data_IF_319787052663
#
_entry.id   IF_319787052663
#
_cell.length_a   1.000
_cell.length_b   1.000
_cell.length_c   1.000
_cell.angle_alpha   90.00
_cell.angle_beta   90.00
_cell.angle_gamma   90.00
#
_symmetry.space_group_name_H-M   'P 1'
#
loop_
_entity.id
_entity.type
_entity.pdbx_description
1 polymer ?
#
# COMPACT_ATOMS: atom_id res chain seq x y z
N UNK A 1 -40.67 -28.90 50.90
CA UNK A 1 -39.21 -29.05 50.93
C UNK A 1 -39.22 -28.26 49.23
N UNK A 2 -39.02 -26.99 48.76
CA UNK A 2 -38.56 -26.85 47.90
C UNK A 2 -37.12 -26.39 47.54
N UNK A 3 -36.53 -26.50 46.22
CA UNK A 3 -35.13 -26.58 45.65
C UNK A 3 -35.52 -24.83 44.99
N UNK A 4 -34.44 -24.41 45.32
CA UNK A 4 -34.42 -23.20 45.00
C UNK A 4 -33.31 -23.53 43.95
N UNK A 5 -33.69 -23.37 42.66
CA UNK A 5 -32.55 -23.41 41.61
C UNK A 5 -31.35 -22.09 41.83
N UNK A 6 -30.48 -22.17 42.16
CA UNK A 6 -29.00 -20.96 41.35
C UNK A 6 -29.48 -20.56 39.82
N UNK A 7 -29.47 -19.89 39.06
CA UNK A 7 -29.21 -19.16 37.86
C UNK A 7 -27.66 -19.04 38.11
N UNK A 8 -26.55 -19.65 37.67
CA UNK A 8 -25.52 -18.97 37.23
C UNK A 8 -25.69 -18.18 36.35
N UNK A 9 -25.68 -17.26 35.85
CA UNK A 9 -25.51 -16.34 34.79
C UNK A 9 -23.93 -16.29 34.63
N UNK A 10 -23.49 -16.70 33.52
CA UNK A 10 -21.73 -17.03 33.20
C UNK A 10 -21.77 -15.56 32.54
N UNK A 11 -21.00 -14.78 32.63
CA UNK A 11 -20.85 -13.84 31.56
C UNK A 11 -19.35 -13.85 31.08
N UNK A 12 -19.82 -14.54 29.77
CA UNK A 12 -18.35 -14.71 28.83
C UNK A 12 -18.02 -13.36 28.58
N UNK A 13 -17.06 -12.56 29.05
CA UNK A 13 -16.23 -12.00 28.55
C UNK A 13 -15.57 -11.96 27.30
N UNK A 14 -16.45 -11.77 25.89
CA UNK A 14 -15.51 -11.32 24.37
C UNK A 14 -15.00 -10.48 24.63
N UNK A 15 -13.33 -10.88 24.35
CA UNK A 15 -12.50 -10.24 24.31
C UNK A 15 -13.04 -8.77 22.75
N UNK A 16 -13.05 -8.05 23.18
CA UNK A 16 -13.24 -6.77 21.97
C UNK A 16 -12.17 -6.38 21.03
N UNK A 17 -11.35 -7.44 21.06
CA UNK A 17 -9.79 -7.55 20.29
C UNK A 17 -10.28 -8.01 18.39
N UNK A 18 -11.34 -8.66 18.03
CA UNK A 18 -11.39 -8.93 16.82
C UNK A 18 -12.41 -8.57 15.63
N UNK A 19 -12.63 -7.35 16.23
CA UNK A 19 -13.74 -6.52 15.50
C UNK A 19 -13.34 -5.62 14.10
N UNK A 20 -11.90 -5.47 14.35
CA UNK A 20 -11.63 -4.51 13.37
C UNK A 20 -11.38 -5.79 12.02
N UNK A 21 -12.33 -5.51 11.09
CA UNK A 21 -12.50 -6.39 9.90
C UNK A 21 -11.56 -7.24 9.28
N UNK A 22 -11.53 -8.71 9.82
CA UNK A 22 -11.20 -10.03 9.04
C UNK A 22 -11.87 -9.49 7.54
N UNK A 23 -11.21 -8.80 6.75
CA UNK A 23 -11.62 -8.73 5.48
C UNK A 23 -11.46 -10.32 4.74
N UNK A 24 -11.92 -10.67 3.74
CA UNK A 24 -11.98 -12.11 3.16
C UNK A 24 -10.58 -11.96 2.58
N UNK A 25 -10.05 -13.16 2.64
CA UNK A 25 -8.81 -13.16 2.26
C UNK A 25 -8.69 -13.02 0.24
N UNK A 26 -8.44 -11.80 0.36
CA UNK A 26 -8.01 -11.38 -1.23
C UNK A 26 -6.87 -12.25 -1.63
N UNK A 27 -7.62 -13.34 -2.50
CA UNK A 27 -6.46 -13.94 -3.26
C UNK A 27 -5.93 -13.12 -4.39
N UNK A 28 -4.76 -12.28 -4.22
CA UNK A 28 -4.00 -11.64 -5.41
C UNK A 28 -4.12 -10.36 -5.09
N UNK A 29 -3.56 -9.76 -4.66
CA UNK A 29 -2.71 -8.48 -4.18
C UNK A 29 -1.76 -8.46 -4.33
N UNK A 30 -0.85 -7.04 -3.88
CA UNK A 30 0.77 -7.03 -3.62
C UNK A 30 1.07 -7.70 -2.36
N UNK A 31 2.62 -8.77 -2.41
CA UNK A 31 2.86 -9.07 -1.27
C UNK A 31 4.12 -8.21 -0.81
N UNK A 32 3.96 -7.63 -0.36
CA UNK A 32 5.59 -8.14 0.68
C UNK A 32 6.68 -8.75 1.37
N UNK A 33 7.61 -8.20 0.42
CA UNK A 33 9.01 -9.48 0.93
C UNK A 33 9.75 -8.66 1.42
N UNK A 34 10.39 -9.78 2.49
CA UNK A 34 11.37 -9.73 3.51
C UNK A 34 12.62 -9.06 2.78
N UNK A 35 14.00 -8.40 3.42
CA UNK A 35 14.61 -7.96 3.10
C UNK A 35 15.75 -9.09 3.95
N UNK A 36 16.32 -9.74 3.15
CA UNK A 36 17.86 -10.52 4.26
C UNK A 36 18.64 -10.44 3.06
N UNK A 37 19.57 -9.19 3.15
CA UNK A 37 20.26 -8.98 2.24
C UNK A 37 20.31 -8.71 1.18
N UNK A 38 19.29 -8.98 0.55
CA UNK A 38 19.23 -8.42 -0.95
C UNK A 38 19.13 -7.08 -1.33
N UNK A 39 18.47 -6.13 -0.47
CA UNK A 39 18.77 -4.96 -1.00
C UNK A 39 19.36 -4.22 0.29
N UNK A 40 19.40 -2.92 -0.09
CA UNK A 40 20.21 -1.72 1.25
C UNK A 40 19.43 -2.32 2.18
N UNK A 41 20.51 -1.95 3.30
CA UNK A 41 19.83 -2.23 5.09
C UNK A 41 19.02 -1.45 5.72
N UNK A 42 18.96 0.30 5.10
CA UNK A 42 17.31 0.78 5.47
C UNK A 42 15.95 0.27 4.63
N UNK A 43 16.36 -0.79 3.78
CA UNK A 43 14.46 -1.16 3.33
C UNK A 43 14.60 -2.72 3.85
N UNK A 44 13.27 -2.79 4.29
CA UNK A 44 12.72 -3.36 5.53
C UNK A 44 11.88 -4.63 4.60
N UNK A 45 11.25 -4.13 3.52
CA UNK A 45 10.42 -4.90 2.67
C UNK A 45 10.35 -4.34 1.41
N UNK A 46 9.98 -5.29 0.38
CA UNK A 46 10.05 -4.37 -1.13
C UNK A 46 8.06 -5.54 -1.41
N UNK A 47 7.62 -4.87 -2.17
CA UNK A 47 6.69 -5.23 -3.13
C UNK A 47 6.80 -4.72 -4.73
N UNK A 48 6.63 -5.78 -5.67
CA UNK A 48 5.96 -5.53 -7.10
C UNK A 48 5.02 -4.82 -6.99
N UNK A 49 4.86 -3.55 -7.69
CA UNK A 49 3.57 -2.57 -7.86
C UNK A 49 3.35 -2.77 -9.07
N UNK A 50 2.23 -2.16 -9.53
CA UNK A 50 2.15 -1.43 -11.16
C UNK A 50 2.97 -0.32 -11.57
N UNK A 51 3.52 -0.63 -12.38
CA UNK A 51 4.59 0.07 -12.60
C UNK A 51 5.82 0.41 -12.61
N UNK A 52 6.39 -0.57 -11.27
CA UNK A 52 7.49 -0.40 -10.39
C UNK A 52 7.98 -1.13 -9.28
N UNK A 53 8.33 -0.40 -8.38
CA UNK A 53 8.42 -1.19 -7.15
C UNK A 53 8.39 -0.15 -6.01
N UNK A 54 7.93 -0.74 -4.63
CA UNK A 54 7.59 -0.23 -3.24
C UNK A 54 8.60 -0.33 -2.74
N UNK A 55 9.52 0.38 -2.02
CA UNK A 55 10.30 -0.15 -0.75
C UNK A 55 9.94 0.29 0.52
N UNK A 56 9.82 -0.34 1.71
CA UNK A 56 9.29 0.25 3.06
C UNK A 56 10.84 0.47 3.90
N UNK A 57 10.70 1.33 4.48
CA UNK A 57 12.09 2.07 4.83
C UNK A 57 11.23 2.09 6.24
N UNK A 58 11.89 2.29 7.50
CA UNK A 58 11.29 2.93 9.04
C UNK A 58 10.77 4.50 9.15
N UNK A 59 11.33 5.11 8.43
CA UNK A 59 11.09 6.32 8.13
C UNK A 59 9.70 6.80 6.60
N UNK A 60 9.36 5.68 5.89
CA UNK A 60 8.57 5.91 5.43
C UNK A 60 8.87 5.14 3.73
N UNK A 61 8.37 5.66 2.66
CA UNK A 61 8.00 4.99 1.28
C UNK A 61 9.13 5.20 0.43
N UNK A 62 9.91 4.46 -0.44
CA UNK A 62 10.37 4.61 -1.59
C UNK A 62 10.17 4.36 -2.60
N UNK A 63 9.33 4.83 -3.52
CA UNK A 63 8.96 4.25 -4.70
C UNK A 63 10.07 4.15 -6.24
N UNK A 64 9.90 3.21 -6.95
CA UNK A 64 10.81 3.57 -8.06
C UNK A 64 9.86 2.99 -8.99
N UNK A 65 9.61 3.74 -9.89
CA UNK A 65 8.90 3.64 -10.85
C UNK A 65 9.12 3.60 -12.67
N UNK A 66 8.90 2.96 -13.44
CA UNK A 66 9.95 2.58 -14.51
C UNK A 66 8.40 3.38 -15.61
N UNK A 67 8.49 3.96 -17.14
CA UNK A 67 7.68 4.22 -18.10
C UNK A 67 7.16 3.19 -18.95
N UNK A 68 5.88 3.12 -18.24
CA UNK A 68 4.92 1.78 -18.94
C UNK A 68 5.02 1.75 -20.25
N UNK A 69 4.93 3.02 -20.63
CA UNK A 69 5.14 2.93 -22.38
C UNK A 69 5.99 2.10 -23.21
N UNK A 70 7.52 2.60 -22.38
CA UNK A 70 8.85 1.99 -22.61
C UNK A 70 9.02 0.32 -22.84
N UNK A 71 8.58 0.06 -21.39
CA UNK A 71 7.97 -1.35 -20.66
C UNK A 71 7.46 -2.22 -21.93
N UNK A 72 5.95 -2.02 -21.81
CA UNK A 72 5.07 -2.35 -23.47
C UNK A 72 6.18 -2.49 -24.18
N UNK A 73 6.01 -1.67 -25.27
CA UNK A 73 7.40 -1.68 -26.00
C UNK A 73 7.98 -2.57 -25.98
N UNK A 74 9.15 -2.98 -24.72
CA UNK A 74 10.24 -4.25 -24.79
C UNK A 74 9.40 -5.62 -24.69
N UNK A 75 8.31 -5.20 -24.04
CA UNK A 75 7.59 -6.88 -24.06
C UNK A 75 6.61 -7.64 -25.52
N UNK A 76 6.58 -6.18 -25.85
CA UNK A 76 5.82 -6.25 -27.24
C UNK A 76 7.08 -6.90 -27.89
N UNK A 77 8.17 -6.17 -27.91
CA UNK A 77 9.42 -6.72 -29.36
C UNK A 77 10.38 -7.82 -29.25
N UNK A 78 9.87 -8.21 -27.45
CA UNK A 78 10.22 -9.61 -26.80
C UNK A 78 9.15 -10.89 -27.21
N UNK A 79 8.28 -10.76 -27.74
CA UNK A 79 7.49 -11.65 -28.66
C UNK A 79 7.31 -11.41 -30.00
N UNK A 80 7.01 -10.10 -30.38
CA UNK A 80 7.46 -9.87 -31.99
C UNK A 80 8.89 -9.71 -32.47
N UNK A 81 9.15 -10.56 -33.27
CA UNK A 81 10.90 -10.21 -33.98
C UNK A 81 10.85 -9.52 -35.02
N UNK A 82 9.38 -9.23 -35.70
CA UNK A 82 9.29 -7.79 -36.58
C UNK A 82 9.99 -6.47 -36.05
N UNK A 83 9.48 -6.53 -35.09
CA UNK A 83 9.82 -5.34 -34.24
C UNK A 83 11.63 -4.95 -33.76
N UNK A 84 12.10 -3.86 -33.88
CA UNK A 84 13.39 -3.27 -33.25
C UNK A 84 13.24 -3.85 -32.33
N UNK A 85 14.70 -4.30 -32.14
CA UNK A 85 15.13 -4.75 -30.73
C UNK A 85 15.87 -3.74 -29.86
N UNK A 86 15.89 -2.39 -30.44
CA UNK A 86 16.57 -1.20 -30.08
C UNK A 86 15.93 -0.42 -28.34
N UNK A 87 16.31 -1.49 -27.46
CA UNK A 87 15.73 -0.74 -26.14
C UNK A 87 16.82 -1.17 -25.08
N UNK A 88 18.13 0.13 -25.69
CA UNK A 88 18.92 0.39 -24.70
C UNK A 88 18.98 0.80 -23.55
N UNK A 89 17.37 1.37 -22.88
CA UNK A 89 17.22 2.00 -21.93
C UNK A 89 15.69 1.88 -21.55
N UNK A 90 15.47 1.28 -20.20
CA UNK A 90 14.47 1.67 -19.18
C UNK A 90 14.13 3.29 -18.59
N UNK A 91 13.49 3.82 -18.74
CA UNK A 91 13.64 5.35 -17.97
C UNK A 91 12.97 4.39 -16.70
N UNK A 92 13.71 5.71 -15.23
CA UNK A 92 12.80 5.34 -14.32
C UNK A 92 12.82 6.50 -13.55
N UNK A 93 12.28 6.62 -12.87
CA UNK A 93 11.83 7.83 -11.96
C UNK A 93 11.66 7.67 -10.23
N UNK A 94 12.77 7.82 -8.94
CA UNK A 94 11.96 7.54 -7.60
C UNK A 94 12.14 8.53 -7.13
N UNK A 95 11.01 8.71 -6.14
CA UNK A 95 10.59 9.39 -5.22
C UNK A 95 10.29 8.43 -4.05
N UNK A 96 10.16 9.57 -2.53
CA UNK A 96 9.93 9.03 -1.38
C UNK A 96 9.02 9.91 -0.50
N UNK A 97 8.19 8.95 0.14
CA UNK A 97 7.45 9.57 1.12
C UNK A 97 7.81 9.22 1.91
N UNK A 98 8.81 10.48 3.20
CA UNK A 98 9.14 10.92 4.38
C UNK A 98 7.93 10.68 5.55
N UNK A 99 7.43 9.93 6.48
CA UNK A 99 7.10 10.20 7.62
C UNK A 99 7.65 11.49 8.54
N UNK A 100 7.40 12.55 7.97
CA UNK A 100 8.07 13.90 9.20
C UNK A 100 7.62 13.46 10.51
N UNK A 101 9.15 13.56 11.24
CA UNK A 101 8.86 13.67 13.14
C UNK A 101 8.37 12.04 13.63
N UNK A 102 8.56 10.98 12.49
CA UNK A 102 8.26 9.98 13.21
C UNK A 102 8.94 8.95 13.87
N UNK A 103 8.31 7.91 14.36
CA UNK A 103 9.21 7.38 15.74
C UNK A 103 9.73 6.09 14.74
N UNK A 104 10.99 6.86 14.16
CA UNK A 104 12.30 5.49 13.38
C UNK A 104 12.51 4.14 14.54
N UNK A 105 11.97 3.88 15.43
CA UNK A 105 12.06 2.83 16.08
C UNK A 105 10.89 2.14 16.01
N UNK A 106 9.99 2.53 15.40
CA UNK A 106 8.96 1.81 15.02
C UNK A 106 8.73 0.79 13.86
N UNK A 107 9.63 -0.47 13.83
CA UNK A 107 9.66 -1.41 13.21
C UNK A 107 8.85 -1.74 12.22
N UNK A 108 8.70 -2.04 10.88
CA UNK A 108 7.98 -2.25 9.95
C UNK A 108 8.08 -4.10 10.24
N UNK A 109 6.79 -4.65 10.44
CA UNK A 109 6.94 -5.74 10.50
C UNK A 109 5.70 -6.24 9.93
N UNK A 110 6.03 -7.38 9.19
CA UNK A 110 5.13 -8.70 8.53
C UNK A 110 4.12 -9.63 9.57
N UNK A 111 2.76 -9.42 8.78
CA UNK A 111 1.79 -10.03 9.20
C UNK A 111 1.57 -11.04 7.80
N UNK A 112 0.24 -11.97 8.37
CA UNK A 112 -0.13 -12.26 7.39
C UNK A 112 0.67 -13.28 6.01
N UNK A 113 1.46 -13.82 6.56
CA UNK A 113 2.51 -14.94 5.76
C UNK A 113 2.07 -15.50 4.83
N UNK A 114 2.42 -15.36 3.76
CA UNK A 114 1.95 -16.15 2.49
C UNK A 114 2.91 -17.22 2.42
N UNK A 115 2.47 -18.29 2.01
CA UNK A 115 2.48 -19.54 1.73
C UNK A 115 4.30 -19.71 0.80
N UNK A 116 4.22 -19.10 -0.21
CA UNK A 116 5.41 -18.75 -0.34
C UNK A 116 6.77 -18.17 -0.21
N UNK A 117 7.83 -18.76 -0.41
CA UNK A 117 9.16 -18.23 -0.32
C UNK A 117 9.90 -17.90 -1.70
N UNK A 118 11.20 -16.73 -1.48
CA UNK A 118 11.34 -15.90 -2.34
C UNK A 118 13.26 -16.29 -2.49
N UNK A 119 13.87 -16.89 -3.03
CA UNK A 119 15.00 -16.66 -3.34
C UNK A 119 15.71 -16.03 -4.18
N UNK A 120 16.71 -14.99 -3.85
CA UNK A 120 17.63 -14.03 -4.74
C UNK A 120 18.95 -14.27 -5.02
N UNK A 121 18.89 -15.19 -6.08
CA UNK A 121 20.64 -15.29 -6.28
C UNK A 121 21.13 -14.30 -7.27
N UNK A 122 21.35 -12.87 -7.16
CA UNK A 122 21.51 -11.96 -8.70
C UNK A 122 23.08 -11.16 -8.54
N UNK A 123 23.36 -11.43 -9.59
CA UNK A 123 25.09 -10.76 -9.59
C UNK A 123 25.89 -11.98 -8.77
N UNK A 124 26.85 -10.87 -9.00
CA UNK A 124 28.71 -12.09 -8.22
C UNK A 124 28.63 -11.84 -6.99
N UNK A 125 27.75 -11.34 -6.26
CA UNK A 125 28.41 -10.58 -4.70
C UNK A 125 27.48 -11.68 -4.06
N UNK A 126 28.27 -13.16 -3.00
CA UNK A 126 27.07 -13.82 -2.63
C UNK A 126 26.79 -13.42 -1.08
N UNK A 127 27.18 -12.36 -0.46
CA UNK A 127 26.61 -11.48 0.58
C UNK A 127 25.42 -11.28 0.26
N UNK A 128 25.23 -10.81 -0.90
CA UNK A 128 23.94 -10.35 -1.50
C UNK A 128 22.74 -11.22 -1.71
N UNK A 129 23.28 -12.69 -1.65
CA UNK A 129 22.19 -13.29 -2.06
C UNK A 129 21.28 -13.94 -0.63
N UNK A 130 20.15 -14.16 -0.79
CA UNK A 130 18.68 -14.58 -0.18
C UNK A 130 18.26 -15.80 -0.44
N UNK A 131 17.79 -16.56 0.47
CA UNK A 131 17.39 -17.81 0.51
C UNK A 131 16.29 -17.62 1.57
N UNK A 132 14.55 -18.43 0.78
CA UNK A 132 13.65 -18.28 2.19
C UNK A 132 13.65 -17.04 2.40
N UNK A 133 13.17 -16.04 1.47
CA UNK A 133 12.45 -14.79 2.02
C UNK A 133 11.21 -14.79 1.74
N UNK A 134 10.49 -14.44 3.06
CA UNK A 134 9.10 -14.80 3.14
C UNK A 134 7.90 -13.68 3.02
N UNK A 135 7.56 -13.92 2.06
CA UNK A 135 6.44 -13.07 1.72
C UNK A 135 5.21 -12.29 3.02
N UNK A 136 4.71 -11.30 2.74
CA UNK A 136 3.27 -10.82 3.71
C UNK A 136 2.66 -10.40 2.80
N UNK A 137 1.36 -10.38 3.45
CA UNK A 137 0.40 -9.50 2.95
C UNK A 137 -0.18 -8.33 3.27
N UNK A 138 0.68 -8.18 4.49
CA UNK A 138 0.81 -6.80 5.04
C UNK A 138 1.57 -6.13 5.95
N UNK A 139 2.32 -5.42 6.17
CA UNK A 139 3.17 -4.68 6.96
C UNK A 139 1.96 -3.94 8.10
N UNK A 140 2.74 -4.07 9.26
CA UNK A 140 2.06 -3.19 9.72
C UNK A 140 3.87 -2.28 10.98
N UNK A 141 3.24 -0.66 10.85
CA UNK A 141 4.07 0.03 11.88
C UNK A 141 3.03 0.09 13.21
N UNK A 142 3.83 -0.02 14.63
CA UNK A 142 3.53 -0.02 15.29
C UNK A 142 3.73 1.35 16.23
N UNK A 143 3.16 2.41 16.70
CA UNK A 143 3.49 3.49 17.18
C UNK A 143 4.28 4.43 16.32
N UNK A 144 3.93 4.05 14.81
CA UNK A 144 4.46 5.05 13.99
C UNK A 144 4.45 7.35 14.68
N UNK A 145 3.40 7.42 15.27
CA UNK A 145 3.64 8.42 16.03
C UNK A 145 3.19 7.94 16.99
N UNK A 146 2.92 8.78 18.27
CA UNK A 146 2.48 8.68 19.43
C UNK A 146 0.88 8.50 19.59
N UNK A 147 0.43 7.13 19.53
CA UNK A 147 -0.60 7.23 19.91
C UNK A 147 -1.46 6.62 18.18
N UNK A 148 -0.31 6.34 17.38
CA UNK A 148 -0.81 6.12 15.60
C UNK A 148 -0.22 5.21 14.85
N UNK A 149 -0.53 4.00 14.87
CA UNK A 149 -0.19 2.48 14.39
C UNK A 149 -0.54 3.03 12.63
N UNK A 150 0.00 2.44 11.59
CA UNK A 150 0.39 2.41 9.76
C UNK A 150 -0.32 1.24 9.69
N UNK A 151 -0.73 0.77 9.06
CA UNK A 151 -0.86 -0.32 8.17
C UNK A 151 -1.11 -0.42 6.72
N UNK A 152 -0.23 -1.12 5.83
CA UNK A 152 -0.07 -1.16 4.52
C UNK A 152 -0.40 -3.03 4.31
N UNK A 153 -1.49 -3.06 3.31
CA UNK A 153 -2.03 -4.01 2.36
C UNK A 153 -2.72 -3.52 1.48
N UNK A 154 -3.16 -4.56 0.49
CA UNK A 154 -3.40 -4.49 -0.91
C UNK A 154 -4.84 -5.23 -1.23
N UNK A 155 -5.41 -4.43 -1.56
CA UNK A 155 -6.83 -4.65 -1.93
C UNK A 155 -6.93 -4.53 -3.35
N UNK A 156 -7.24 -5.89 -3.93
CA UNK A 156 -6.69 -6.41 -5.06
C UNK A 156 -5.59 -5.81 -5.91
N UNK A 157 -5.34 -4.80 -6.70
CA UNK A 157 -4.36 -4.14 -7.61
C UNK A 157 -3.96 -2.81 -6.78
N UNK A 158 -4.64 -2.30 -5.70
CA UNK A 158 -4.36 -0.93 -5.37
C UNK A 158 -3.95 -1.09 -3.77
N UNK A 159 -2.86 -0.51 -3.92
CA UNK A 159 -2.32 -0.13 -2.24
C UNK A 159 -2.82 0.32 -1.59
N UNK A 160 -3.15 0.07 -0.44
CA UNK A 160 -3.90 0.82 0.52
C UNK A 160 -3.05 0.83 2.08
N UNK A 161 -3.19 1.77 2.17
CA UNK A 161 -2.15 2.68 4.06
C UNK A 161 -3.19 3.27 5.10
N UNK A 162 -3.59 2.38 6.12
CA UNK A 162 -4.34 2.81 7.27
C UNK A 162 -3.39 3.60 8.46
N UNK A 163 -4.33 4.70 8.35
CA UNK A 163 -3.52 5.47 10.02
C UNK A 163 -4.32 5.32 10.98
N UNK A 164 -4.41 4.00 12.26
CA UNK A 164 -5.14 3.99 12.86
C UNK A 164 -4.63 5.42 14.37
N UNK A 165 -5.64 5.98 14.29
CA UNK A 165 -5.48 7.04 15.47
C UNK A 165 -5.84 6.62 16.69
N UNK A 166 -5.47 6.40 17.61
CA UNK A 166 -5.95 5.91 18.67
C UNK A 166 -7.04 6.77 19.40
N UNK A 167 -7.79 6.30 20.44
CA UNK A 167 -8.49 7.37 21.05
C UNK A 167 -7.60 8.23 21.83
N UNK A 168 -7.50 9.57 21.96
CA UNK A 168 -7.26 10.96 22.25
C UNK A 168 -5.55 11.24 22.11
N UNK A 169 -5.17 10.51 20.80
CA UNK A 169 -4.00 10.81 19.80
C UNK A 169 -4.62 11.62 19.31
N UNK A 170 -3.07 12.72 18.53
CA UNK A 170 -3.68 13.85 17.73
C UNK A 170 -3.26 13.48 16.10
N UNK A 171 -4.14 13.51 15.20
CA UNK A 171 -4.04 12.89 13.68
C UNK A 171 -3.02 14.13 12.95
N UNK A 172 -2.88 15.32 13.63
CA UNK A 172 -2.43 16.10 12.96
C UNK A 172 -0.50 15.86 12.90
N UNK A 173 -0.13 14.62 13.87
CA UNK A 173 1.38 14.63 14.06
C UNK A 173 1.64 13.80 12.18
N UNK A 174 0.70 13.28 11.94
CA UNK A 174 0.85 12.60 10.45
C UNK A 174 1.33 13.72 9.03
N UNK A 175 2.41 13.96 8.86
CA UNK A 175 3.31 14.46 8.18
C UNK A 175 3.71 13.63 6.69
N UNK A 176 3.32 14.05 5.95
CA UNK A 176 3.99 12.90 4.78
C UNK A 176 4.67 13.96 3.63
N UNK A 177 5.88 14.36 3.54
CA UNK A 177 6.77 14.46 2.49
C UNK A 177 6.96 13.81 1.18
N UNK A 178 6.94 14.59 0.36
CA UNK A 178 6.84 13.65 -0.84
C UNK A 178 8.40 14.60 -1.37
N UNK A 179 9.86 13.79 -1.45
CA UNK A 179 11.01 14.42 -2.17
C UNK A 179 10.96 13.48 -3.22
N UNK A 180 11.29 14.06 -4.50
CA UNK A 180 11.92 13.49 -5.63
C UNK A 180 10.81 13.31 -6.84
N UNK A 181 9.91 14.02 -5.90
CA UNK A 181 8.74 13.97 -6.99
C UNK A 181 8.32 15.44 -7.94
N UNK A 182 8.36 15.30 -9.35
CA UNK A 182 8.67 15.93 -10.32
C UNK A 182 7.61 17.76 -9.70
N UNK A 183 6.02 17.05 -9.15
CA UNK A 183 4.94 18.50 -8.95
C UNK A 183 4.33 17.25 -8.38
N UNK A 184 3.12 17.78 -7.11
CA UNK A 184 2.09 17.23 -6.23
C UNK A 184 1.42 18.47 -6.01
N UNK A 185 -0.06 17.85 -6.30
CA UNK A 185 -0.73 18.71 -6.44
C UNK A 185 -2.30 18.12 -5.67
N UNK A 186 -3.05 18.80 -4.57
CA UNK A 186 -4.09 18.47 -4.54
C UNK A 186 -5.42 18.89 -5.73
N UNK A 187 -6.07 18.33 -6.56
CA UNK A 187 -6.87 18.42 -7.77
C UNK A 187 -8.42 17.56 -7.26
N UNK A 188 -9.35 18.16 -7.16
CA UNK A 188 -10.63 17.16 -7.30
C UNK A 188 -10.80 16.30 -5.56
N UNK A 189 -10.21 17.11 -4.65
CA UNK A 189 -9.98 16.11 -3.21
C UNK A 189 -8.85 15.02 -3.39
N UNK A 190 -8.41 14.84 -4.44
CA UNK A 190 -7.44 13.75 -4.98
C UNK A 190 -5.97 14.40 -5.01
N UNK A 191 -4.79 13.75 -4.23
CA UNK A 191 -3.37 13.96 -4.78
C UNK A 191 -2.96 13.12 -5.77
N UNK A 192 -2.22 14.20 -6.55
CA UNK A 192 -1.66 13.79 -7.88
C UNK A 192 -0.03 14.22 -7.51
N UNK A 193 0.39 12.90 -7.98
CA UNK A 193 1.98 13.17 -7.63
C UNK A 193 2.74 12.78 -9.19
N UNK A 194 2.93 13.75 -10.03
CA UNK A 194 3.54 13.59 -11.30
C UNK A 194 5.31 13.12 -10.90
N UNK A 195 5.30 12.35 -12.05
CA UNK A 195 6.86 11.99 -12.00
C UNK A 195 7.14 11.79 -13.46
N UNK A 196 8.26 11.77 -14.04
CA UNK A 196 9.19 11.72 -15.47
C UNK A 196 8.57 10.67 -16.20
N UNK A 197 8.35 9.49 -15.59
CA UNK A 197 7.53 8.37 -15.96
C UNK A 197 6.17 7.94 -15.77
N UNK A 198 5.84 8.33 -14.63
CA UNK A 198 4.36 8.31 -14.01
C UNK A 198 3.77 9.08 -13.79
N UNK A 199 1.90 8.89 -13.95
CA UNK A 199 1.41 10.04 -12.71
C UNK A 199 1.16 8.85 -11.72
N UNK A 200 0.86 8.95 -10.36
CA UNK A 200 0.61 8.38 -9.20
C UNK A 200 -0.98 9.35 -9.10
N UNK A 201 -1.71 8.61 -8.85
CA UNK A 201 -2.77 9.28 -7.96
C UNK A 201 -3.45 8.52 -6.99
N UNK A 202 -3.15 9.31 -5.64
CA UNK A 202 -4.48 8.92 -4.21
C UNK A 202 -5.37 9.61 -4.10
N UNK A 203 -6.69 8.63 -3.96
CA UNK A 203 -7.78 9.19 -4.47
C UNK A 203 -8.08 9.77 -2.99
N UNK A 204 -9.73 10.54 -2.80
CA UNK A 204 -9.87 11.51 -2.08
C UNK A 204 -9.74 10.15 -0.24
N UNK A 205 -8.94 10.78 0.97
CA UNK A 205 -9.14 9.95 2.17
C UNK A 205 -10.27 9.88 2.93
N UNK A 206 -10.62 8.48 2.45
CA UNK A 206 -11.97 7.90 3.24
C UNK A 206 -11.23 7.87 5.16
N UNK A 207 -12.41 8.36 5.66
CA UNK A 207 -12.35 8.35 7.26
C UNK A 207 -12.89 7.87 7.63
N UNK A 208 -13.06 6.92 8.95
CA UNK A 208 -14.25 7.05 9.80
C UNK A 208 -13.56 6.19 11.44
N UNK A 209 -15.00 6.94 11.85
CA UNK A 209 -14.66 5.95 13.55
C UNK A 209 -15.71 5.20 14.07
N UNK A 210 -15.49 4.36 14.61
CA UNK A 210 -16.16 3.03 15.15
C UNK A 210 -16.92 3.11 16.35
N UNK A 211 -18.31 3.96 16.65
CA UNK A 211 -18.90 4.57 17.84
C UNK A 211 -20.05 3.90 18.01
N UNK A 212 -20.29 3.16 19.10
CA UNK A 212 -20.90 2.48 19.79
C UNK A 212 -21.31 1.20 18.57
N UNK A 213 -20.86 0.71 18.38
CA UNK A 213 -20.59 -0.44 16.90
C UNK A 213 -20.94 -0.15 15.72
N UNK A 214 -21.21 1.06 15.36
CA UNK A 214 -21.53 1.93 14.40
C UNK A 214 -20.68 2.51 13.35
N UNK A 215 -20.46 2.27 12.59
CA UNK A 215 -19.38 2.99 11.49
C UNK A 215 -19.39 4.35 10.75
N UNK A 216 -19.11 5.09 11.49
CA UNK A 216 -19.35 6.86 11.00
C UNK A 216 -18.18 7.39 10.10
N UNK A 217 -19.01 8.39 9.14
CA UNK A 217 -17.45 8.43 8.53
C UNK A 217 -17.60 10.19 8.89
N UNK A 218 -16.16 10.35 9.05
CA UNK A 218 -15.26 11.48 8.96
C UNK A 218 -14.78 12.32 7.61
N UNK A 219 -15.32 13.50 7.87
CA UNK A 219 -14.81 14.30 6.41
C UNK A 219 -13.21 14.39 6.63
N UNK A 220 -12.79 13.71 5.60
CA UNK A 220 -11.14 13.86 5.74
C UNK A 220 -10.88 14.66 4.37
N UNK A 221 -10.19 15.33 4.31
CA UNK A 221 -9.27 16.28 3.10
C UNK A 221 -7.32 16.00 3.12
N UNK A 222 -7.23 16.45 2.15
CA UNK A 222 -5.92 16.44 2.06
C UNK A 222 -5.70 17.98 2.18
N UNK A 223 -4.45 18.04 2.65
CA UNK A 223 -3.88 19.60 3.10
C UNK A 223 -2.81 19.46 2.57
N UNK A 224 -2.30 20.08 1.30
CA UNK A 224 -0.67 20.40 0.86
C UNK A 224 0.03 21.83 1.19
N UNK A 225 0.86 21.74 2.04
CA UNK A 225 2.09 22.93 1.77
C UNK A 225 3.11 22.40 1.16
N UNK A 226 3.94 23.10 0.28
CA UNK A 226 5.02 22.70 -0.35
C UNK A 226 4.66 21.21 -1.00
N UNK A 227 5.94 20.24 -0.43
CA UNK A 227 5.75 18.82 -0.57
C UNK A 227 5.33 17.74 0.50
N UNK A 228 4.92 18.74 1.85
CA UNK A 228 4.35 18.10 2.88
C UNK A 228 2.74 17.89 2.73
N UNK A 229 1.96 16.43 2.53
CA UNK A 229 0.72 16.61 3.05
C UNK A 229 0.45 16.38 3.91
N UNK A 230 -1.16 16.32 4.89
CA UNK A 230 -1.29 16.27 5.99
C UNK A 230 -2.85 15.84 5.98
N UNK A 231 -3.58 15.55 6.65
CA UNK A 231 -4.84 15.46 6.83
C UNK A 231 -5.54 16.69 7.50
N UNK A 232 -6.71 16.94 7.07
CA UNK A 232 -7.77 17.84 7.46
C UNK A 232 -9.38 17.53 7.63
N UNK A 233 -9.67 17.99 8.93
CA UNK A 233 -10.87 17.46 9.70
C UNK A 233 -12.25 18.52 9.91
N UNK A 234 -12.76 18.57 8.63
CA UNK A 234 -13.53 20.15 8.64
C UNK A 234 -14.94 20.31 9.70
N UNK A 235 -15.39 19.17 9.73
CA UNK A 235 -16.18 18.56 11.01
C UNK A 235 -15.98 18.71 12.05
N UNK A 236 -14.48 18.20 12.60
CA UNK A 236 -14.14 17.57 13.11
C UNK A 236 -14.46 15.81 13.67
N UNK A 237 -13.79 14.92 14.84
CA UNK A 237 -14.15 14.17 14.77
C UNK A 237 -14.16 13.90 15.87
N UNK A 238 -14.63 12.34 17.19
CA UNK A 238 -14.99 12.30 18.02
C UNK A 238 -13.43 11.76 18.71
N UNK A 239 -12.41 12.60 20.06
CA UNK A 239 -11.42 11.91 20.02
C UNK A 239 -11.54 11.06 21.16
N UNK A 240 -12.70 10.74 21.69
CA UNK A 240 -12.69 9.87 22.41
C UNK A 240 -12.66 7.97 21.79
N UNK A 241 -12.54 7.88 20.24
CA UNK A 241 -12.68 6.73 19.93
C UNK A 241 -11.65 6.65 18.49
N UNK A 242 -11.21 5.68 18.35
CA UNK A 242 -10.19 5.66 17.17
C UNK A 242 -10.65 6.45 16.02
N UNK A 243 -9.57 6.75 15.25
CA UNK A 243 -10.14 7.33 14.32
C UNK A 243 -9.25 6.91 12.58
N UNK A 244 -9.68 5.94 11.73
CA UNK A 244 -9.09 5.28 10.92
C UNK A 244 -9.13 5.93 9.77
N UNK A 245 -8.12 6.34 8.73
CA UNK A 245 -7.78 6.99 8.03
C UNK A 245 -7.19 6.03 6.73
N UNK A 246 -8.06 5.77 5.58
CA UNK A 246 -7.89 5.07 4.87
C UNK A 246 -7.86 5.84 3.27
N UNK A 247 -6.55 6.24 2.89
CA UNK A 247 -5.81 6.46 1.67
C UNK A 247 -5.65 5.32 0.61
N UNK A 248 -6.12 5.43 -0.25
CA UNK A 248 -6.13 4.70 -1.57
C UNK A 248 -4.86 5.22 -2.47
N UNK A 249 -4.05 4.41 -3.10
CA UNK A 249 -3.10 4.53 -3.93
C UNK A 249 -3.48 4.03 -4.81
N UNK A 250 -3.72 4.67 -6.62
CA UNK A 250 -4.24 3.93 -7.74
C UNK A 250 -2.75 4.76 -8.76
N UNK A 251 -1.97 3.58 -8.90
CA UNK A 251 -1.33 3.63 -10.39
C UNK A 251 -1.65 3.76 -11.59
N UNK A 252 -1.82 4.64 -11.90
CA UNK A 252 -1.93 4.93 -13.21
C UNK A 252 -0.85 4.47 -14.02
N UNK A 253 -1.21 3.62 -14.64
CA UNK A 253 -0.19 3.21 -15.77
C UNK A 253 -0.97 3.33 -17.29
N UNK A 254 -0.14 4.04 -17.88
CA UNK A 254 -0.87 4.23 -19.48
C UNK A 254 -0.22 2.48 -20.07
N UNK A 255 -1.81 2.27 -20.10
CA UNK A 255 -1.68 0.82 -21.11
C UNK A 255 -1.64 0.75 -22.40
N UNK A 256 -1.02 2.33 -23.29
CA UNK A 256 -0.74 2.53 -24.46
C UNK A 256 -2.04 3.06 -25.12
N UNK A 257 -3.04 2.76 -24.95
CA UNK A 257 -4.46 2.88 -25.72
C UNK A 257 -5.04 4.63 -24.91
N UNK A 258 -5.58 5.07 -26.40
CA UNK A 258 -6.20 6.49 -26.30
C UNK A 258 -7.76 6.58 -25.79
N UNK A 259 -8.03 5.67 -25.59
CA UNK A 259 -9.70 5.23 -24.97
C UNK A 259 -9.22 4.69 -23.89
N UNK A 260 -11.00 4.60 -22.58
CA UNK A 260 -10.70 3.84 -21.43
C UNK A 260 -10.51 2.67 -21.63
N UNK A 261 -9.51 2.49 -20.70
CA UNK A 261 -9.81 0.77 -21.04
C UNK A 261 -9.39 0.68 -19.38
N UNK A 262 -10.37 -1.02 -19.46
CA UNK A 262 -10.83 -1.93 -18.25
C UNK A 262 -10.09 -3.15 -18.64
N UNK A 263 -9.68 -3.36 -17.88
CA UNK A 263 -8.99 -4.65 -17.47
C UNK A 263 -9.77 -5.75 -16.92
N UNK A 264 -10.88 -6.31 -16.94
CA UNK A 264 -11.70 -7.14 -16.36
C UNK A 264 -11.00 -8.80 -15.41
N UNK A 265 -10.48 -9.51 -16.46
CA UNK A 265 -9.85 -10.31 -15.91
C UNK A 265 -8.00 -11.05 -17.19
N UNK A 266 -7.20 -12.04 -16.38
CA UNK A 266 -6.51 -12.34 -16.80
C UNK A 266 -6.41 -13.60 -16.43
N UNK A 267 -5.91 -14.41 -16.90
CA UNK A 267 -5.77 -15.91 -16.86
C UNK A 267 -5.20 -17.03 -17.53
N UNK A 268 -4.43 -18.02 -17.35
CA UNK A 268 -3.53 -18.69 -18.01
C UNK A 268 -3.96 -19.56 -18.43
N UNK A 269 -3.86 -20.89 -19.29
CA UNK A 269 -4.07 -22.34 -19.94
C UNK A 269 -3.09 -23.30 -19.62
N UNK A 270 -3.05 -24.35 -19.19
CA UNK A 270 -2.10 -25.50 -18.91
C UNK A 270 -0.68 -25.38 -19.64
N UNK A 271 -1.06 -24.37 -20.91
CA UNK A 271 0.44 -24.46 -21.66
C UNK A 271 1.13 -22.98 -21.50
N UNK A 272 0.94 -22.00 -19.95
CA UNK A 272 0.84 -21.13 -19.79
C UNK A 272 1.15 -19.74 -20.87
N UNK A 273 -0.04 -20.01 -21.51
CA UNK A 273 -0.32 -19.13 -22.56
C UNK A 273 -1.69 -17.81 -21.15
N UNK A 274 -1.38 -16.85 -21.27
CA UNK A 274 -2.15 -15.71 -20.77
C UNK A 274 -3.02 -15.27 -21.63
N UNK A 275 -4.40 -15.21 -21.40
CA UNK A 275 -5.49 -14.57 -21.57
C UNK A 275 -5.92 -13.59 -20.56
N UNK A 276 -6.42 -12.32 -21.60
CA UNK A 276 -6.54 -11.02 -20.88
C UNK A 276 -7.77 -10.43 -21.05
N UNK A 277 -8.57 -10.38 -20.83
CA UNK A 277 -10.07 -9.38 -21.19
C UNK A 277 -10.06 -8.27 -21.07
N UNK A 278 -10.28 -7.28 -21.81
CA UNK A 278 -10.19 -5.98 -21.66
C UNK A 278 -11.45 -5.24 -21.91
N UNK A 279 -11.78 -4.04 -21.64
CA UNK A 279 -12.67 -3.26 -22.77
C UNK A 279 -12.19 -2.20 -23.07
N UNK A 280 -11.93 -1.90 -24.61
CA UNK A 280 -11.62 -0.06 -24.73
C UNK A 280 -13.10 0.27 -25.54
N UNK A 281 -13.20 1.29 -24.80
CA UNK A 281 -14.45 2.53 -25.64
C UNK A 281 -13.83 4.33 -26.04
#
# INVERSE_FOLDING_TARGET
MSLKGIFILIFSLISFGDFLGQDPQVLGGYKFIENKNQWPEQVHYRSDIQGGYLYLENDGFLFNLYDGKEFARYVQAHYDKSLPRNFDKLSWHSYKVTFNECNTEALAKGTLETPEYYNYFLGNDKTKWASHAKGFHRIEYKELYPGIDLNLYSKVFNLKYDFVVKANADAQQIELNYDGADDIAVKNDRLHIYTQVNHVIEDKPYAFQIIDGEKIEVQCKFKLKGTTVTFAFPKGYNHNYDLIIDPTLMFATYSGSTANNFGYSATFDSKGLLYAGSSVF
#
